data_IF_838328244444
#
_entry.id   IF_838328244444
#
_cell.length_a   1.000
_cell.length_b   1.000
_cell.length_c   1.000
_cell.angle_alpha   90.00
_cell.angle_beta   90.00
_cell.angle_gamma   90.00
#
_symmetry.space_group_name_H-M   'P 1'
#
loop_
_entity.id
_entity.type
_entity.pdbx_description
1 polymer ?
#
# COMPACT_ATOMS: atom_id res chain seq x y z
N UNK A 1 -26.56 6.43 -58.27
CA UNK A 1 -25.54 7.56 -57.81
C UNK A 1 -25.63 7.66 -56.44
N UNK A 2 -24.07 7.60 -56.09
CA UNK A 2 -24.04 7.30 -54.49
C UNK A 2 -23.84 5.86 -53.44
N UNK A 3 -23.24 5.07 -53.91
CA UNK A 3 -22.69 4.38 -52.33
C UNK A 3 -21.85 5.11 -51.54
N UNK A 4 -21.35 5.10 -49.98
CA UNK A 4 -21.66 4.09 -48.97
C UNK A 4 -22.03 4.68 -47.67
N UNK A 5 -22.69 4.09 -47.06
CA UNK A 5 -21.98 4.28 -45.26
C UNK A 5 -21.58 2.71 -44.73
N UNK A 6 -20.42 2.37 -45.37
CA UNK A 6 -19.29 1.50 -44.79
C UNK A 6 -18.80 2.19 -43.54
N UNK A 7 -19.11 1.50 -42.12
CA UNK A 7 -17.92 1.58 -40.77
C UNK A 7 -19.03 1.97 -39.62
N UNK A 8 -19.89 0.99 -38.93
CA UNK A 8 -20.38 0.93 -37.84
C UNK A 8 -19.52 -0.69 -37.59
N UNK A 9 -18.03 -0.60 -37.25
CA UNK A 9 -17.21 -1.89 -36.99
C UNK A 9 -18.55 -2.53 -35.01
N UNK A 10 -18.32 -3.60 -35.08
CA UNK A 10 -18.95 -4.03 -34.09
C UNK A 10 -17.80 -4.59 -33.10
N UNK A 11 -17.00 -4.08 -32.60
CA UNK A 11 -15.67 -4.99 -31.68
C UNK A 11 -15.80 -4.90 -30.26
N UNK A 12 -16.24 -6.27 -29.83
CA UNK A 12 -15.84 -6.50 -29.03
C UNK A 12 -17.08 -6.64 -27.57
N UNK A 13 -18.45 -6.69 -27.48
CA UNK A 13 -18.59 -6.92 -26.56
C UNK A 13 -19.16 -8.29 -26.33
N UNK A 14 -18.03 -9.37 -25.31
CA UNK A 14 -18.21 -10.81 -25.02
C UNK A 14 -16.79 -11.05 -24.55
N UNK A 15 -16.46 -11.28 -23.95
CA UNK A 15 -16.89 -12.58 -22.71
C UNK A 15 -15.84 -12.22 -21.48
N UNK A 16 -16.53 -12.08 -20.38
CA UNK A 16 -16.84 -12.53 -18.88
C UNK A 16 -17.70 -13.24 -18.69
N UNK A 17 -17.47 -14.79 -18.97
CA UNK A 17 -18.63 -15.60 -18.77
C UNK A 17 -17.51 -17.04 -18.18
N UNK A 18 -17.42 -17.64 -16.75
CA UNK A 18 -17.30 -18.57 -16.51
C UNK A 18 -15.61 -18.60 -15.94
N UNK A 19 -14.94 -18.13 -14.77
CA UNK A 19 -14.15 -18.44 -14.01
C UNK A 19 -13.63 -19.13 -12.29
N UNK A 20 -15.30 -18.18 -12.11
CA UNK A 20 -15.36 -18.81 -10.53
C UNK A 20 -15.81 -20.10 -10.21
N UNK A 21 -15.24 -20.76 -9.66
CA UNK A 21 -15.78 -22.49 -9.48
C UNK A 21 -17.14 -22.51 -8.53
N UNK A 22 -17.88 -23.51 -8.90
CA UNK A 22 -19.24 -23.87 -8.10
C UNK A 22 -18.57 -24.82 -7.02
N UNK A 23 -18.28 -23.81 -5.60
CA UNK A 23 -18.40 -24.55 -4.37
C UNK A 23 -19.33 -25.23 -3.94
N UNK A 24 -19.39 -26.76 -3.88
CA UNK A 24 -20.54 -27.25 -3.52
C UNK A 24 -20.38 -27.72 -2.13
N UNK A 25 -20.64 -26.48 -1.51
CA UNK A 25 -20.17 -26.38 0.14
C UNK A 25 -21.36 -26.55 1.32
N UNK A 26 -21.48 -27.44 1.75
CA UNK A 26 -22.84 -27.24 3.12
C UNK A 26 -22.54 -26.91 4.29
N UNK A 27 -21.37 -25.94 4.56
CA UNK A 27 -20.74 -25.30 5.75
C UNK A 27 -20.06 -24.07 5.36
N UNK A 28 -20.36 -22.82 6.06
CA UNK A 28 -19.60 -21.22 5.69
C UNK A 28 -17.90 -22.01 5.65
N UNK A 29 -17.95 -22.97 6.39
CA UNK A 29 -16.33 -23.03 6.67
C UNK A 29 -15.58 -23.77 5.73
N UNK A 30 -16.21 -24.96 5.16
CA UNK A 30 -16.10 -25.44 4.32
C UNK A 30 -15.88 -24.90 2.47
N UNK A 31 -17.14 -24.25 2.43
CA UNK A 31 -16.68 -23.29 1.14
C UNK A 31 -15.18 -21.92 1.35
N UNK A 32 -15.02 -21.57 2.33
CA UNK A 32 -13.70 -20.96 2.77
C UNK A 32 -12.79 -21.90 2.70
N UNK A 33 -12.37 -22.90 3.02
CA UNK A 33 -11.37 -24.45 3.38
C UNK A 33 -11.47 -24.23 1.20
N UNK A 34 -12.53 -24.54 0.44
CA UNK A 34 -12.65 -24.95 -0.75
C UNK A 34 -11.86 -24.08 -1.99
N UNK A 35 -12.35 -22.71 -1.08
CA UNK A 35 -12.16 -21.49 -1.70
C UNK A 35 -10.38 -20.95 -1.68
N UNK A 36 -10.28 -21.44 -0.62
CA UNK A 36 -8.49 -20.98 -0.02
C UNK A 36 -7.56 -22.35 -0.72
N UNK A 37 -8.46 -23.64 -0.90
CA UNK A 37 -7.64 -25.11 -1.93
C UNK A 37 -7.54 -24.57 -3.54
N UNK A 38 -8.70 -23.76 -3.56
CA UNK A 38 -8.94 -23.54 -5.22
C UNK A 38 -7.74 -22.36 -5.77
N UNK A 39 -7.60 -21.03 -4.65
CA UNK A 39 -6.78 -19.88 -5.04
C UNK A 39 -5.37 -20.57 -5.14
N UNK A 40 -5.41 -21.57 -3.63
CA UNK A 40 -3.99 -22.33 -4.12
C UNK A 40 -3.74 -22.80 -5.68
N UNK A 41 -4.41 -23.55 -5.91
CA UNK A 41 -4.72 -24.22 -7.58
C UNK A 41 -4.34 -22.92 -8.63
N UNK A 42 -5.19 -21.55 -8.25
CA UNK A 42 -4.53 -21.03 -9.38
C UNK A 42 -3.15 -20.32 -9.33
N UNK A 43 -3.22 -20.40 -8.39
CA UNK A 43 -1.29 -19.92 -8.38
C UNK A 43 -0.58 -20.59 -8.45
N UNK A 44 -0.66 -21.61 -9.31
CA UNK A 44 0.84 -22.87 -9.61
C UNK A 44 1.14 -21.83 -10.99
N UNK A 45 2.86 -21.35 -10.28
CA UNK A 45 3.64 -20.87 -11.44
C UNK A 45 3.78 -21.87 -12.48
N UNK A 46 3.81 -21.31 -13.56
CA UNK A 46 4.45 -22.13 -14.69
C UNK A 46 6.09 -22.46 -14.13
N UNK A 47 6.24 -23.61 -13.75
CA UNK A 47 7.49 -23.84 -12.85
C UNK A 47 8.97 -23.90 -13.37
N UNK A 48 9.78 -22.38 -12.90
CA UNK A 48 11.12 -22.19 -13.85
C UNK A 48 11.87 -23.12 -12.20
N UNK A 49 12.96 -23.74 -12.29
CA UNK A 49 13.34 -24.41 -11.43
C UNK A 49 14.29 -23.53 -10.72
N UNK A 50 14.56 -24.04 -9.36
CA UNK A 50 15.39 -24.00 -8.50
C UNK A 50 16.65 -22.89 -7.89
N UNK A 51 15.81 -21.57 -7.64
CA UNK A 51 16.38 -21.02 -6.82
C UNK A 51 15.28 -20.90 -5.71
N UNK A 52 15.24 -21.11 -4.24
CA UNK A 52 13.63 -20.80 -3.41
C UNK A 52 13.69 -19.43 -3.45
N UNK A 53 11.82 -19.05 -3.37
CA UNK A 53 10.86 -17.89 -3.49
C UNK A 53 11.68 -16.52 -2.66
N UNK A 54 12.09 -15.45 -3.16
CA UNK A 54 12.61 -14.71 -2.46
C UNK A 54 11.58 -14.49 -1.23
N UNK A 55 12.07 -14.24 0.00
CA UNK A 55 10.92 -13.99 1.23
C UNK A 55 10.58 -12.46 1.09
N UNK A 56 9.64 -11.23 1.92
CA UNK A 56 9.17 -9.87 2.12
C UNK A 56 10.39 -9.97 2.53
N UNK A 57 10.86 -10.45 3.93
CA UNK A 57 11.95 -10.03 4.59
C UNK A 57 13.17 -9.89 3.83
N UNK A 58 13.67 -10.38 2.89
CA UNK A 58 14.51 -10.33 2.14
C UNK A 58 14.44 -9.34 1.00
N UNK A 59 13.73 -9.18 0.36
CA UNK A 59 13.25 -8.09 -0.38
C UNK A 59 13.48 -6.64 0.36
N UNK A 60 13.23 -6.86 1.49
CA UNK A 60 12.59 -5.75 2.64
C UNK A 60 14.18 -4.97 2.82
N UNK A 61 14.72 -6.39 3.11
CA UNK A 61 16.65 -5.47 3.82
C UNK A 61 17.22 -5.64 2.17
N UNK A 62 16.99 -6.13 1.24
CA UNK A 62 17.14 -5.53 -0.25
C UNK A 62 16.95 -3.92 -0.63
N UNK A 63 15.75 -3.82 -0.61
CA UNK A 63 15.19 -2.07 -0.91
C UNK A 63 15.78 -1.47 0.38
N UNK A 64 15.72 -1.33 2.09
CA UNK A 64 16.32 -0.26 2.67
C UNK A 64 17.92 -0.52 2.59
N UNK A 65 18.62 -1.37 2.32
CA UNK A 65 20.26 -1.47 1.33
C UNK A 65 20.25 0.29 0.72
N UNK A 66 19.80 -0.15 -0.91
CA UNK A 66 19.41 0.59 -1.90
C UNK A 66 18.72 2.05 -1.30
N UNK A 67 17.95 2.05 -0.76
CA UNK A 67 16.93 2.60 -0.46
C UNK A 67 18.47 4.04 1.26
N UNK A 68 18.52 3.66 1.74
CA UNK A 68 19.92 3.80 2.28
C UNK A 68 21.35 4.74 1.40
N UNK A 69 21.91 3.80 0.67
CA UNK A 69 22.80 4.54 -0.92
C UNK A 69 22.27 5.99 -1.49
N UNK A 70 20.51 6.10 -1.41
CA UNK A 70 20.50 7.00 -2.04
C UNK A 70 20.47 8.30 -1.12
N UNK A 71 20.03 8.29 0.54
CA UNK A 71 20.03 8.49 1.32
C UNK A 71 21.30 9.23 1.12
N UNK A 72 22.07 8.16 1.85
CA UNK A 72 23.68 9.06 1.14
C UNK A 72 24.21 9.65 0.36
N UNK A 73 23.80 9.36 -0.56
CA UNK A 73 23.79 10.63 -2.14
C UNK A 73 23.23 11.51 -1.59
N UNK A 74 21.89 11.67 -0.98
CA UNK A 74 21.69 13.21 -1.07
C UNK A 74 20.34 13.19 -1.64
N UNK A 75 20.08 11.99 -2.52
CA UNK A 75 18.61 12.12 -3.74
C UNK A 75 17.59 11.57 -2.75
N UNK A 76 17.33 11.59 -1.44
CA UNK A 76 16.33 10.95 -0.64
C UNK A 76 16.50 11.61 0.64
N UNK A 77 15.62 12.16 1.61
CA UNK A 77 15.34 12.33 2.92
C UNK A 77 15.80 11.22 3.32
N UNK A 78 16.61 11.18 4.76
CA UNK A 78 16.56 10.00 5.86
C UNK A 78 14.95 9.66 6.43
N UNK A 79 14.34 11.07 6.53
CA UNK A 79 13.25 11.14 7.06
C UNK A 79 11.99 9.66 6.75
N UNK A 80 12.38 9.88 5.23
CA UNK A 80 11.52 8.71 4.03
C UNK A 80 12.14 7.54 4.40
N UNK A 81 13.48 7.32 5.04
CA UNK A 81 14.06 5.76 5.19
C UNK A 81 13.38 5.68 6.48
N UNK A 82 13.42 6.31 7.53
CA UNK A 82 13.10 6.31 9.13
C UNK A 82 11.38 5.82 8.61
N UNK A 83 10.51 6.53 8.37
CA UNK A 83 9.30 5.91 7.84
C UNK A 83 9.18 4.24 7.03
N UNK A 84 9.65 4.21 6.46
CA UNK A 84 10.03 3.17 5.49
C UNK A 84 10.69 1.68 6.74
N UNK A 85 11.68 1.90 7.62
CA UNK A 85 11.78 0.95 8.66
C UNK A 85 10.97 0.89 9.45
N UNK A 86 10.10 1.90 10.01
CA UNK A 86 9.14 1.42 10.95
C UNK A 86 7.98 1.14 11.01
N UNK A 87 7.35 1.02 9.43
CA UNK A 87 6.10 0.51 8.72
C UNK A 87 6.63 -0.81 8.40
N UNK A 88 7.96 -1.50 8.01
CA UNK A 88 8.52 -2.82 7.59
C UNK A 88 8.23 -3.30 8.98
N UNK A 89 9.26 -3.08 10.09
CA UNK A 89 9.72 -3.29 11.51
C UNK A 89 8.33 -4.18 12.15
N UNK A 90 7.14 -2.73 12.34
CA UNK A 90 5.85 -3.14 12.79
C UNK A 90 4.93 -3.35 12.32
N UNK A 91 4.69 -3.31 10.72
CA UNK A 91 3.53 -3.86 10.68
C UNK A 91 3.87 -5.19 9.11
N UNK A 92 5.10 -5.28 8.51
CA UNK A 92 5.08 -5.85 7.24
C UNK A 92 5.35 -7.21 7.69
N UNK A 93 6.77 -7.08 8.30
CA UNK A 93 7.79 -7.91 8.31
C UNK A 93 6.88 -9.00 9.58
N UNK A 94 6.33 -8.48 10.52
CA UNK A 94 5.12 -9.21 11.52
C UNK A 94 4.17 -10.02 10.64
N UNK A 95 3.57 -9.50 9.86
CA UNK A 95 2.56 -9.96 9.07
C UNK A 95 3.25 -10.81 8.13
N UNK A 96 4.35 -10.61 7.29
CA UNK A 96 4.23 -11.24 5.82
C UNK A 96 6.30 -11.64 5.88
N UNK A 97 6.56 -11.31 6.88
CA UNK A 97 8.35 -11.08 6.45
C UNK A 97 8.82 -12.70 5.72
N UNK A 98 8.02 -13.83 6.43
CA UNK A 98 8.39 -15.64 6.03
C UNK A 98 7.75 -15.96 4.92
N UNK A 99 6.99 -14.82 4.17
CA UNK A 99 6.33 -15.12 2.70
C UNK A 99 6.98 -15.23 1.68
N UNK A 100 7.06 -15.52 0.76
CA UNK A 100 6.95 -15.42 -0.53
C UNK A 100 6.90 -14.21 -0.90
N UNK A 101 7.43 -13.62 -1.59
CA UNK A 101 6.89 -11.74 -2.30
C UNK A 101 5.78 -12.47 -3.59
N UNK A 102 6.22 -13.36 -4.24
CA UNK A 102 4.67 -13.98 -5.23
C UNK A 102 3.52 -14.52 -4.43
N UNK A 103 3.84 -14.88 -3.27
CA UNK A 103 2.68 -15.78 -2.37
C UNK A 103 1.27 -14.31 -2.11
N UNK A 104 1.66 -12.87 -1.88
CA UNK A 104 0.91 -11.69 -1.38
C UNK A 104 0.32 -11.80 -2.54
N UNK A 105 -1.36 -11.70 -2.19
CA UNK A 105 -2.38 -11.63 -2.98
C UNK A 105 -2.75 -10.07 -2.88
N UNK A 106 -3.55 -9.86 -3.60
CA UNK A 106 -4.68 -8.50 -3.28
C UNK A 106 -5.52 -8.32 -1.93
N UNK A 107 -5.72 -9.48 -1.84
CA UNK A 107 -7.16 -9.82 -0.92
C UNK A 107 -6.04 -9.77 0.62
N UNK A 108 -4.86 -10.47 0.37
CA UNK A 108 -3.66 -10.18 1.52
C UNK A 108 -3.08 -8.62 2.24
N UNK A 109 -3.49 -8.09 1.00
CA UNK A 109 -3.11 -6.33 1.38
C UNK A 109 -4.48 -5.86 1.88
N UNK A 110 -5.64 -6.52 1.48
CA UNK A 110 -7.05 -5.71 2.26
C UNK A 110 -7.22 -6.17 3.65
N UNK A 111 -6.75 -7.47 3.91
CA UNK A 111 -7.15 -8.53 5.19
C UNK A 111 -6.20 -7.56 5.90
N UNK A 112 -5.14 -7.11 5.76
CA UNK A 112 -4.07 -6.55 6.72
C UNK A 112 -4.64 -5.35 7.07
N UNK A 113 -4.90 -4.56 5.95
CA UNK A 113 -5.74 -3.34 6.56
C UNK A 113 -6.68 -3.16 7.22
N UNK A 114 -7.49 -4.40 7.04
CA UNK A 114 -8.82 -4.48 7.84
C UNK A 114 -8.06 -4.87 8.99
N UNK A 115 -7.09 -5.75 9.60
CA UNK A 115 -6.66 -6.53 10.51
C UNK A 115 -6.34 -4.72 11.49
N UNK A 116 -5.70 -4.04 10.82
CA UNK A 116 -5.28 -2.33 11.61
C UNK A 116 -6.30 -1.60 11.56
N UNK A 117 -7.49 -1.61 11.37
CA UNK A 117 -8.61 -0.53 11.91
C UNK A 117 -8.81 -1.22 12.88
N UNK A 118 -9.21 -2.93 13.28
CA UNK A 118 -9.65 -3.86 13.98
C UNK A 118 -8.59 -3.14 15.22
N UNK A 119 -7.22 -3.23 14.71
CA UNK A 119 -6.48 -2.77 16.21
C UNK A 119 -6.81 -1.25 16.63
N UNK A 120 -7.48 -0.44 16.03
CA UNK A 120 -8.08 1.13 16.14
C UNK A 120 -6.96 1.61 15.75
N UNK A 121 -5.99 1.49 14.99
CA UNK A 121 -5.25 2.12 13.72
C UNK A 121 -5.53 3.37 13.27
N UNK A 122 -5.11 4.62 13.38
CA UNK A 122 -5.47 5.44 12.66
C UNK A 122 -5.37 5.52 10.92
N UNK A 123 -6.34 6.31 10.58
CA UNK A 123 -6.26 6.60 8.54
C UNK A 123 -4.36 6.68 8.43
N UNK A 124 -3.96 7.87 8.73
CA UNK A 124 -2.50 8.08 8.70
C UNK A 124 -1.44 6.81 8.56
N UNK A 125 -1.84 6.43 9.63
CA UNK A 125 -0.87 4.66 9.86
C UNK A 125 -1.36 3.77 8.77
N UNK A 126 -2.52 3.69 8.37
CA UNK A 126 -2.45 2.59 7.45
C UNK A 126 -1.99 2.85 6.03
N UNK A 127 -2.26 4.39 5.90
CA UNK A 127 -1.39 4.92 4.56
C UNK A 127 -0.29 5.09 4.55
N UNK A 128 0.44 5.28 5.54
CA UNK A 128 1.89 4.55 5.97
C UNK A 128 2.18 3.42 5.84
N UNK A 129 1.64 2.17 5.84
CA UNK A 129 2.15 1.35 6.26
C UNK A 129 1.52 0.84 4.15
N UNK A 130 0.57 1.04 3.85
CA UNK A 130 0.33 0.54 2.61
C UNK A 130 1.05 1.16 1.41
N UNK A 131 1.54 2.50 1.74
CA UNK A 131 2.66 3.24 1.00
C UNK A 131 3.67 2.74 0.86
N UNK A 132 4.50 2.33 1.86
CA UNK A 132 5.27 1.48 1.97
C UNK A 132 5.72 -0.02 1.75
N UNK A 133 4.32 -0.72 2.17
CA UNK A 133 4.06 -1.94 1.28
C UNK A 133 3.81 -1.76 -0.36
N UNK A 134 3.45 -0.79 -0.93
CA UNK A 134 3.18 -0.82 -2.61
C UNK A 134 4.55 -0.31 -3.13
N UNK A 135 5.42 0.26 -2.35
CA UNK A 135 6.96 0.43 -2.54
C UNK A 135 7.53 -0.18 -2.85
N UNK A 136 7.72 -1.46 -1.76
CA UNK A 136 8.14 -2.76 -1.80
C UNK A 136 8.06 -3.25 -2.74
N UNK A 137 6.71 -3.30 -2.98
CA UNK A 137 6.30 -4.27 -4.06
C UNK A 137 6.65 -3.49 -5.51
N UNK A 138 6.53 -2.33 -5.83
CA UNK A 138 7.05 -1.68 -7.05
C UNK A 138 8.57 -2.11 -6.97
N UNK A 139 9.31 -2.07 -5.92
CA UNK A 139 10.60 -2.58 -6.01
C UNK A 139 11.10 -4.24 -6.48
N UNK A 140 9.79 -4.64 -5.81
CA UNK A 140 9.83 -5.96 -6.16
C UNK A 140 9.93 -6.67 -7.39
N UNK A 141 8.49 -5.91 -8.25
CA UNK A 141 8.40 -5.88 -9.89
C UNK A 141 9.78 -5.44 -10.92
N UNK A 142 10.41 -4.24 -10.12
CA UNK A 142 11.59 -3.58 -10.77
C UNK A 142 12.70 -4.89 -10.95
N UNK A 143 12.77 -5.82 -9.66
CA UNK A 143 13.64 -6.98 -9.66
C UNK A 143 13.33 -7.69 -10.39
N UNK A 144 12.23 -8.28 -10.74
CA UNK A 144 11.91 -9.40 -11.39
C UNK A 144 11.52 -10.60 -10.72
N UNK A 145 11.36 -10.53 -9.40
CA UNK A 145 10.93 -11.28 -8.01
C UNK A 145 9.20 -11.65 -8.52
N UNK A 146 8.41 -10.79 -9.14
CA UNK A 146 7.37 -10.66 -9.31
C UNK A 146 7.00 -9.99 -10.39
N UNK A 147 5.69 -10.36 -11.63
CA UNK A 147 5.05 -9.75 -12.51
C UNK A 147 4.54 -8.92 -12.47
N UNK A 148 3.78 -8.64 -11.21
CA UNK A 148 3.24 -7.62 -11.46
C UNK A 148 2.20 -7.35 -9.87
N UNK A 149 2.75 -5.96 -9.44
CA UNK A 149 2.34 -5.79 -8.07
C UNK A 149 0.82 -5.86 -7.91
N UNK A 150 0.67 -6.62 -6.31
CA UNK A 150 -0.33 -6.97 -5.50
C UNK A 150 -1.11 -5.48 -5.43
N UNK A 151 -1.06 -4.34 -5.50
CA UNK A 151 -1.38 -3.25 -5.53
C UNK A 151 -2.54 -3.09 -6.50
N UNK A 152 -1.59 -3.52 -7.77
CA UNK A 152 -2.60 -2.95 -9.25
C UNK A 152 -4.14 -3.34 -9.04
N UNK A 153 -3.85 -4.22 -8.43
CA UNK A 153 -5.51 -5.20 -8.59
C UNK A 153 -6.55 -4.80 -7.49
N UNK A 154 -6.03 -3.47 -6.67
CA UNK A 154 -6.73 -3.56 -6.00
C UNK A 154 -8.21 -1.84 -6.09
N UNK A 155 -9.49 -2.45 -6.00
CA UNK A 155 -10.74 -1.43 -6.17
C UNK A 155 -10.96 -0.02 -5.71
N UNK A 156 -11.41 0.40 -5.53
CA UNK A 156 -11.64 2.11 -5.42
C UNK A 156 -12.20 1.98 -4.19
N UNK A 157 -11.67 2.38 -3.26
CA UNK A 157 -11.97 2.31 -1.95
C UNK A 157 -11.39 1.20 -0.71
N UNK A 158 -10.32 0.36 -1.32
CA UNK A 158 -9.70 -0.62 -0.51
C UNK A 158 -8.00 -0.16 0.44
N UNK A 159 -8.03 0.79 -0.50
CA UNK A 159 -7.07 1.83 0.45
C UNK A 159 -7.44 2.63 1.15
N UNK A 160 -6.96 2.97 2.27
CA UNK A 160 -7.38 3.61 3.26
C UNK A 160 -7.08 4.91 3.32
N UNK A 161 -8.65 5.99 2.75
CA UNK A 161 -7.72 7.26 3.22
C UNK A 161 -8.02 7.95 4.32
N UNK A 162 -6.91 8.80 4.24
CA UNK A 162 -6.95 10.24 5.33
C UNK A 162 -7.29 11.27 4.43
N UNK A 163 -8.18 11.23 5.37
CA UNK A 163 -9.31 12.86 5.41
C UNK A 163 -8.39 13.74 6.05
N UNK A 164 -8.09 14.93 6.50
CA UNK A 164 -7.36 16.17 6.97
C UNK A 164 -8.24 17.01 7.27
N UNK A 165 -9.18 16.33 7.80
CA UNK A 165 -10.65 17.21 8.88
C UNK A 165 -10.36 17.80 9.87
N UNK A 166 -9.49 16.78 10.70
CA UNK A 166 -9.08 16.96 12.26
C UNK A 166 -7.86 18.28 12.20
N UNK A 167 -7.61 18.44 11.26
CA UNK A 167 -6.45 19.47 11.76
C UNK A 167 -7.09 21.25 11.54
N UNK A 168 -7.32 21.11 13.37
CA UNK A 168 -8.22 22.65 13.45
C UNK A 168 -7.31 23.51 13.75
N UNK A 169 -7.21 24.54 12.48
CA UNK A 169 -6.49 26.11 12.48
C UNK A 169 -6.90 26.97 13.91
N UNK A 170 -5.75 27.77 14.32
CA UNK A 170 -5.69 28.85 15.10
C UNK A 170 -6.74 30.16 14.53
N UNK A 171 -7.49 30.20 14.94
CA UNK A 171 -8.12 31.91 15.28
C UNK A 171 -7.29 33.03 15.07
N UNK A 172 -7.27 33.89 14.65
CA UNK A 172 -6.04 34.78 15.02
C UNK A 172 -5.83 35.62 16.31
N UNK A 173 -7.44 35.23 17.03
CA UNK A 173 -7.64 35.76 18.58
C UNK A 173 -6.82 34.87 19.37
N UNK A 174 -7.08 33.15 18.54
CA UNK A 174 -6.16 32.12 19.27
C UNK A 174 -4.47 32.23 19.29
N UNK A 175 -4.01 32.75 18.21
CA UNK A 175 -2.56 32.75 17.89
C UNK A 175 -1.99 34.04 18.91
N UNK A 176 -2.74 35.07 18.80
CA UNK A 176 -2.52 36.37 19.71
C UNK A 176 -2.07 35.97 21.27
N UNK A 177 -3.64 34.85 21.67
CA UNK A 177 -3.33 34.63 23.28
C UNK A 177 -2.00 33.66 23.28
N UNK A 178 -1.89 33.38 22.51
CA UNK A 178 -0.45 32.05 22.48
C UNK A 178 0.69 32.58 22.32
N UNK A 179 1.04 33.61 21.80
CA UNK A 179 2.34 34.69 21.69
C UNK A 179 2.17 35.75 22.65
N UNK A 180 1.25 36.13 23.13
CA UNK A 180 1.67 36.71 24.46
C UNK A 180 1.74 35.92 26.02
N UNK A 181 1.45 34.28 25.54
CA UNK A 181 1.54 33.37 26.70
C UNK A 181 2.91 32.96 26.15
N UNK A 182 3.72 32.93 25.33
CA UNK A 182 4.94 32.82 25.33
C UNK A 182 5.64 34.08 25.06
N UNK A 183 5.10 35.28 25.57
CA UNK A 183 6.20 35.99 25.63
C UNK A 183 7.23 35.72 26.70
N UNK A 184 8.50 36.00 26.63
CA UNK A 184 9.68 35.49 27.56
C UNK A 184 10.16 34.12 27.83
N UNK A 185 9.31 33.07 26.56
CA UNK A 185 9.91 32.13 26.34
C UNK A 185 10.75 32.00 25.10
N UNK A 186 12.02 31.43 25.31
CA UNK A 186 12.59 31.18 24.14
C UNK A 186 12.07 30.93 22.65
N UNK A 187 10.70 29.95 23.15
CA UNK A 187 10.03 29.67 21.67
C UNK A 187 9.58 30.97 21.00
N UNK A 188 9.72 31.77 21.79
CA UNK A 188 8.65 32.99 20.91
C UNK A 188 8.34 33.42 19.73
N UNK A 189 9.92 33.60 19.10
CA UNK A 189 10.57 33.89 17.78
C UNK A 189 10.12 32.45 16.62
N UNK A 190 10.28 31.70 17.33
CA UNK A 190 9.84 30.48 16.54
C UNK A 190 8.15 30.18 16.14
N UNK A 191 7.09 30.53 17.38
CA UNK A 191 5.71 30.67 17.29
C UNK A 191 5.62 31.61 16.22
N UNK A 192 6.31 33.25 16.32
CA UNK A 192 6.43 34.31 15.77
C UNK A 192 6.43 34.36 14.06
N UNK A 193 7.64 33.73 13.57
CA UNK A 193 7.95 33.75 12.73
C UNK A 193 7.42 32.60 11.48
N UNK A 194 6.11 32.00 12.27
CA UNK A 194 5.10 31.18 10.93
C UNK A 194 4.07 31.50 10.25
N UNK A 195 4.37 32.99 11.02
CA UNK A 195 2.94 34.04 10.39
C UNK A 195 3.39 34.94 9.37
N UNK A 196 4.50 34.38 8.35
CA UNK A 196 4.25 34.93 7.44
C UNK A 196 5.01 34.36 6.09
N UNK A 197 4.17 33.80 5.32
CA UNK A 197 4.18 33.80 4.04
C UNK A 197 3.00 34.34 3.17
N UNK A 198 2.83 35.15 2.64
CA UNK A 198 1.64 35.91 1.82
C UNK A 198 1.03 35.14 0.99
#
# INVERSE_FOLDING_TARGET
>A
MSDPCQKCSPRAAATIAASTPRVDADTKREATNELAKWRASMLEPEAHPEEAPVTIAEAAKEFLRRFQARVASGERSPRTLEHYRWALREYLLPAWGERGVESILPDDVVALSQSLRDQGRKPPTLRAVEATASRLFSFAVRRGYIQASPFAKLERGERARVRNDDRRVLSNDEARRLLEYADGLVVRTLIATLEVVP
#
